data_IF_142611711696
#
_entry.id   IF_142611711696
#
_cell.length_a   1.000
_cell.length_b   1.000
_cell.length_c   1.000
_cell.angle_alpha   90.00
_cell.angle_beta   90.00
_cell.angle_gamma   90.00
#
_symmetry.space_group_name_H-M   'P 1'
#
loop_
_entity.id
_entity.type
_entity.pdbx_description
1 polymer ?
#
# COMPACT_ATOMS: atom_id res chain seq x y z
N UNK A 1 -19.08 -15.37 -3.01
CA UNK A 1 -19.35 -14.12 -3.57
C UNK A 1 -19.66 -12.93 -2.48
N UNK A 2 -21.16 -13.38 -2.33
CA UNK A 2 -21.80 -12.50 -0.81
C UNK A 2 -21.37 -12.16 0.03
N UNK A 3 -20.58 -13.38 1.04
CA UNK A 3 -19.48 -13.12 2.08
C UNK A 3 -18.71 -11.91 1.85
N UNK A 4 -17.94 -12.33 0.84
CA UNK A 4 -16.97 -11.54 0.04
C UNK A 4 -17.25 -9.87 0.44
N UNK A 5 -18.36 -9.48 -0.36
CA UNK A 5 -19.05 -8.03 -0.26
C UNK A 5 -19.71 -7.32 0.71
N UNK A 6 -20.33 -8.63 2.04
CA UNK A 6 -20.56 -8.11 2.94
C UNK A 6 -18.69 -7.75 3.82
N UNK A 7 -18.14 -8.24 3.84
CA UNK A 7 -17.04 -8.16 4.60
C UNK A 7 -16.27 -6.98 3.84
N UNK A 8 -16.19 -6.36 2.65
CA UNK A 8 -15.56 -5.07 2.13
C UNK A 8 -16.59 -4.38 2.10
N UNK A 9 -17.94 -4.44 2.38
CA UNK A 9 -19.32 -3.42 2.89
C UNK A 9 -18.35 -3.23 4.73
N UNK A 10 -18.52 -3.89 5.36
CA UNK A 10 -18.11 -3.60 6.32
C UNK A 10 -16.68 -3.20 7.09
N UNK A 11 -15.90 -3.53 6.48
CA UNK A 11 -14.38 -2.83 6.55
C UNK A 11 -14.83 -1.49 5.60
N UNK A 12 -15.28 -0.97 4.72
CA UNK A 12 -15.25 0.50 4.53
C UNK A 12 -16.03 1.23 5.22
N UNK A 13 -17.30 0.93 6.17
CA UNK A 13 -18.21 1.42 6.81
C UNK A 13 -17.58 1.55 7.98
N UNK A 14 -16.80 0.73 9.30
CA UNK A 14 -16.01 0.78 9.89
C UNK A 14 -15.02 1.67 9.90
N UNK A 15 -14.43 1.72 8.78
CA UNK A 15 -12.81 2.61 8.34
C UNK A 15 -13.10 3.91 7.74
N UNK A 16 -14.06 3.91 7.37
CA UNK A 16 -13.76 5.04 5.62
C UNK A 16 -13.28 4.81 4.45
N UNK A 17 -12.50 3.74 4.69
CA UNK A 17 -11.50 3.64 3.44
C UNK A 17 -12.48 2.98 2.14
N UNK A 18 -12.20 3.66 0.87
CA UNK A 18 -12.86 3.10 -0.02
C UNK A 18 -11.67 2.25 -1.00
N UNK A 19 -12.26 1.87 -1.83
CA UNK A 19 -11.69 1.42 -3.56
C UNK A 19 -10.14 1.99 -3.77
N UNK A 20 -9.98 2.84 -4.14
CA UNK A 20 -9.03 3.72 -4.02
C UNK A 20 -8.11 4.20 -3.20
N UNK A 21 -8.75 4.41 -1.71
CA UNK A 21 -7.63 4.25 -0.61
C UNK A 21 -6.75 2.50 -0.63
N UNK A 22 -7.10 1.71 -0.90
CA UNK A 22 -6.37 0.19 -0.87
C UNK A 22 -5.90 0.58 -2.56
N UNK A 23 -5.81 0.78 -3.92
CA UNK A 23 -5.34 0.83 -4.45
C UNK A 23 -3.86 1.77 -4.71
N UNK A 24 -4.51 3.06 -3.68
CA UNK A 24 -2.75 4.09 -3.67
C UNK A 24 -2.44 3.06 -2.29
N UNK A 25 -2.50 2.08 -1.44
CA UNK A 25 -1.83 1.47 -0.67
C UNK A 25 -0.98 0.66 -1.34
N UNK A 26 -1.49 0.06 -1.89
CA UNK A 26 -0.57 -0.92 -3.15
C UNK A 26 0.31 -0.26 -4.09
N UNK A 27 -0.27 0.92 -4.51
CA UNK A 27 0.85 1.57 -5.03
C UNK A 27 2.18 1.87 -4.58
N UNK A 28 2.03 2.66 -2.90
CA UNK A 28 3.08 2.86 -1.90
C UNK A 28 3.82 2.11 -1.86
N UNK A 29 3.07 0.54 -1.46
CA UNK A 29 3.63 -0.64 -1.40
C UNK A 29 4.43 -1.17 -2.02
N UNK A 30 4.57 -1.27 -3.54
CA UNK A 30 5.31 -1.37 -4.64
C UNK A 30 6.57 -0.11 -4.63
N UNK A 31 6.56 0.96 -4.58
CA UNK A 31 7.16 2.07 -4.25
C UNK A 31 8.11 1.42 -3.11
N UNK A 32 7.80 1.37 -2.05
CA UNK A 32 8.13 0.67 -0.65
C UNK A 32 9.43 -0.58 -1.03
N UNK A 33 8.81 -1.29 -1.53
CA UNK A 33 9.38 -2.43 -1.91
C UNK A 33 10.92 -2.21 -2.84
N UNK A 34 10.45 -1.07 -4.23
CA UNK A 34 11.34 -0.95 -5.04
C UNK A 34 11.53 0.29 -5.63
N UNK A 35 11.72 1.21 -4.82
CA UNK A 35 11.87 2.68 -4.67
C UNK A 35 12.68 3.46 -6.24
N UNK A 36 13.12 2.04 -6.50
CA UNK A 36 14.27 2.88 -7.36
C UNK A 36 13.30 2.53 -9.28
N UNK A 37 12.17 2.18 -9.11
CA UNK A 37 11.58 2.11 -10.32
C UNK A 37 11.48 1.04 -11.20
N UNK A 38 12.27 0.42 -10.38
CA UNK A 38 12.70 -1.02 -11.86
C UNK A 38 14.14 -0.62 -12.27
N UNK A 39 14.69 0.12 -12.16
CA UNK A 39 15.84 0.90 -12.48
C UNK A 39 17.21 -0.32 -11.84
N UNK A 40 16.93 -1.20 -13.08
CA UNK A 40 18.47 -2.27 -12.81
C UNK A 40 20.01 -1.38 -12.24
N UNK A 41 20.26 -1.43 -10.94
CA UNK A 41 21.47 -1.60 -10.76
C UNK A 41 21.39 -0.01 -10.16
N UNK A 42 20.16 0.48 -9.40
CA UNK A 42 20.34 1.82 -8.30
C UNK A 42 19.33 1.04 -7.47
N UNK A 43 20.41 1.09 -6.39
CA UNK A 43 19.81 1.08 -5.15
C UNK A 43 19.78 2.13 -4.05
N UNK A 44 18.08 2.17 -3.97
CA UNK A 44 18.14 3.73 -2.90
C UNK A 44 17.85 3.30 -1.79
N UNK A 45 18.10 3.73 -0.91
CA UNK A 45 17.85 4.10 0.47
C UNK A 45 16.98 4.53 1.12
N UNK A 46 15.64 4.78 1.39
CA UNK A 46 14.22 5.57 1.99
C UNK A 46 14.65 5.41 3.49
N UNK A 47 14.46 6.37 3.80
CA UNK A 47 14.22 6.88 5.48
C UNK A 47 13.11 6.82 5.31
N UNK A 48 12.10 5.69 5.29
CA UNK A 48 10.63 5.91 5.45
C UNK A 48 9.56 6.80 6.65
N UNK A 49 10.87 6.68 7.86
CA UNK A 49 10.16 7.62 8.71
C UNK A 49 10.23 9.04 8.59
N UNK A 50 10.51 9.37 7.59
CA UNK A 50 10.58 10.87 6.86
C UNK A 50 9.07 11.20 6.55
N UNK A 51 8.82 10.27 6.39
CA UNK A 51 7.16 10.01 5.23
C UNK A 51 6.25 9.83 6.48
N UNK A 52 6.58 9.32 7.60
CA UNK A 52 5.76 9.38 8.79
C UNK A 52 5.06 7.52 8.56
N UNK A 53 6.05 6.56 7.88
CA UNK A 53 5.93 5.48 7.88
C UNK A 53 6.91 4.56 9.09
N UNK A 54 6.22 4.10 10.44
CA UNK A 54 6.90 3.57 11.04
C UNK A 54 7.55 2.39 10.22
N UNK A 55 9.06 2.16 10.88
CA UNK A 55 9.78 0.84 10.00
C UNK A 55 8.95 -0.90 10.32
N UNK A 56 8.25 -1.53 11.23
CA UNK A 56 7.02 -2.05 11.27
C UNK A 56 5.96 -2.09 10.21
N UNK A 57 5.28 -0.88 10.06
CA UNK A 57 4.57 -0.45 8.61
C UNK A 57 4.90 -0.49 7.46
N UNK A 58 6.74 0.11 7.32
CA UNK A 58 7.33 0.14 6.06
C UNK A 58 7.56 -1.64 5.63
N UNK A 59 8.30 -2.44 6.75
CA UNK A 59 8.21 -3.84 6.54
C UNK A 59 7.23 -4.54 6.39
N UNK A 60 5.76 -4.23 6.82
CA UNK A 60 4.80 -4.69 6.17
C UNK A 60 4.32 -4.44 4.51
N UNK A 61 4.16 -3.13 4.41
CA UNK A 61 4.25 -2.98 3.57
C UNK A 61 4.91 -3.49 2.25
N UNK A 62 6.67 -3.36 2.49
CA UNK A 62 7.70 -3.72 1.73
C UNK A 62 7.08 -5.43 1.40
N UNK A 63 6.54 -6.19 2.55
CA UNK A 63 6.43 -7.56 1.74
C UNK A 63 5.06 -7.38 1.37
N UNK A 64 4.12 -6.57 1.20
CA UNK A 64 2.88 -7.04 0.57
C UNK A 64 3.19 -5.98 -0.89
N UNK A 65 4.38 -5.25 -1.35
CA UNK A 65 4.64 -4.16 -2.54
C UNK A 65 5.49 -5.32 -3.18
N UNK A 66 6.36 -6.42 -2.78
CA UNK A 66 6.86 -7.29 -3.36
C UNK A 66 5.85 -8.63 -3.89
N UNK A 67 4.62 -8.79 -3.21
CA UNK A 67 3.56 -9.77 -3.40
C UNK A 67 2.76 -8.95 -4.71
N UNK A 68 2.27 -8.14 -4.83
CA UNK A 68 2.01 -7.20 -6.17
C UNK A 68 2.65 -6.23 -6.70
N UNK A 69 3.74 -6.44 -7.19
CA UNK A 69 5.25 -5.83 -8.17
C UNK A 69 4.72 -5.33 -9.34
N UNK A 70 3.94 -6.50 -9.92
CA UNK A 70 3.41 -6.24 -11.32
C UNK A 70 1.85 -6.44 -11.47
N UNK A 71 1.41 -6.15 -10.56
CA UNK A 71 -0.19 -6.11 -10.14
C UNK A 71 -0.82 -5.06 -10.34
N UNK A 72 -2.38 -5.38 -11.13
CA UNK A 72 -2.97 -4.02 -10.77
C UNK A 72 -3.19 -3.39 -9.14
N UNK A 73 -2.89 -2.07 -9.26
CA UNK A 73 -3.32 -1.82 -8.05
C UNK A 73 -4.92 -1.92 -7.03
N UNK A 74 -5.51 -2.36 -8.35
CA UNK A 74 -7.12 -2.75 -8.06
C UNK A 74 -7.26 -4.08 -7.44
N UNK A 75 -6.55 -4.73 -6.51
CA UNK A 75 -6.65 -5.81 -5.58
C UNK A 75 -7.67 -6.04 -4.83
N UNK A 76 -8.36 -6.86 -4.39
CA UNK A 76 -9.75 -7.30 -3.81
C UNK A 76 -9.59 -6.70 -2.42
N UNK A 77 -10.00 -5.57 -2.08
CA UNK A 77 -10.09 -5.11 -0.52
C UNK A 77 -10.15 -6.23 0.78
N UNK A 78 -10.64 -7.09 0.64
CA UNK A 78 -10.72 -8.17 1.50
C UNK A 78 -9.40 -8.68 1.65
N UNK A 79 -8.97 -9.66 0.63
CA UNK A 79 -7.06 -9.97 0.50
C UNK A 79 -6.11 -8.94 0.95
N UNK A 80 -6.34 -8.04 0.58
CA UNK A 80 -5.19 -6.52 1.34
C UNK A 80 -5.25 -6.52 2.48
N UNK A 81 -6.21 -6.49 3.01
CA UNK A 81 -6.92 -6.18 4.60
C UNK A 81 -6.66 -7.29 5.61
N UNK A 82 -6.66 -8.34 5.22
CA UNK A 82 -6.15 -9.51 5.95
C UNK A 82 -4.57 -9.76 6.02
N UNK A 83 -3.89 -9.04 4.73
CA UNK A 83 -2.46 -8.98 4.64
C UNK A 83 -1.61 -8.31 5.37
N UNK A 84 -2.34 -7.32 5.90
CA UNK A 84 -1.88 -6.34 6.96
C UNK A 84 -2.37 -6.65 8.37
N UNK A 85 -1.17 -6.50 9.07
CA UNK A 85 -0.56 -6.46 10.14
C UNK A 85 -1.81 -5.13 11.23
N UNK A 86 -2.06 -5.15 12.72
CA UNK A 86 -2.80 -4.78 13.14
C UNK A 86 -2.44 -2.93 13.00
N UNK A 87 -0.63 -3.12 13.35
CA UNK A 87 0.15 -1.70 13.31
C UNK A 87 -0.77 -1.37 11.62
N UNK A 88 -0.52 -1.69 10.88
CA UNK A 88 0.12 -1.37 9.51
C UNK A 88 -2.09 -0.78 9.08
N UNK A 89 -2.57 -1.42 9.69
CA UNK A 89 -4.39 -1.03 9.69
C UNK A 89 -4.51 0.01 10.23
N UNK A 90 -4.01 0.34 11.50
CA UNK A 90 -4.24 1.60 12.32
C UNK A 90 -3.46 2.78 11.53
N UNK A 91 -2.32 2.49 11.21
CA UNK A 91 -1.35 3.64 10.45
C UNK A 91 -2.13 4.05 8.69
N UNK A 92 -2.90 2.71 8.00
CA UNK A 92 -3.51 3.41 7.08
C UNK A 92 -4.28 3.84 7.57
N UNK A 93 -5.74 3.71 8.20
CA UNK A 93 -6.87 4.42 8.41
C UNK A 93 -6.85 5.57 9.06
N UNK A 94 -5.41 6.39 9.41
CA UNK A 94 -5.21 7.58 10.26
C UNK A 94 -4.55 8.41 8.89
N UNK A 95 -3.77 7.88 7.77
CA UNK A 95 -2.73 8.20 7.11
C UNK A 95 -3.57 8.15 5.43
N UNK A 96 -4.80 7.61 5.14
CA UNK A 96 -5.55 6.91 3.64
C UNK A 96 -5.54 8.43 2.68
N UNK A 97 -5.47 9.81 3.19
CA UNK A 97 -5.57 11.00 2.85
C UNK A 97 -3.87 10.80 2.18
N UNK A 98 -3.19 10.67 2.57
CA UNK A 98 -1.75 11.08 1.99
C UNK A 98 -0.98 9.98 1.32
N UNK A 99 -1.23 9.37 0.98
CA UNK A 99 -0.55 8.17 0.64
C UNK A 99 -0.58 8.31 -0.84
N UNK A 100 -1.09 9.03 -1.32
CA UNK A 100 -1.08 9.76 -2.94
C UNK A 100 0.63 10.40 -3.32
N UNK A 101 0.46 11.85 -1.86
CA UNK A 101 1.48 12.87 -1.69
C UNK A 101 3.10 11.67 -1.38
N UNK A 102 2.86 10.62 -0.85
CA UNK A 102 4.32 10.24 -0.97
C UNK A 102 4.25 9.50 -2.14
N UNK A 103 3.49 9.49 -3.03
CA UNK A 103 3.61 8.30 -3.92
C UNK A 103 4.36 9.39 -5.44
N UNK A 104 3.97 10.49 -5.48
CA UNK A 104 4.81 11.50 -6.16
C UNK A 104 5.60 12.04 -5.97
N UNK A 105 6.25 11.84 -4.71
CA UNK A 105 7.94 11.74 -4.80
C UNK A 105 9.03 11.17 -5.11
N UNK A 106 8.52 9.98 -5.83
CA UNK A 106 8.79 9.31 -6.57
C UNK A 106 8.56 8.60 -7.72
N UNK A 107 9.54 8.16 -8.66
CA UNK A 107 9.29 8.01 -10.24
C UNK A 107 8.27 6.64 -10.09
N UNK A 108 6.99 7.08 -11.30
CA UNK A 108 6.58 6.08 -11.31
C UNK A 108 7.02 4.89 -11.92
N UNK A 109 6.59 3.94 -11.21
CA UNK A 109 7.12 2.73 -11.87
C UNK A 109 6.80 2.31 -13.40
N UNK A 110 7.45 2.14 -14.18
CA UNK A 110 7.32 1.91 -15.78
C UNK A 110 6.48 0.46 -15.58
N UNK A 111 5.13 0.65 -16.13
CA UNK A 111 4.36 -0.24 -16.70
C UNK A 111 4.54 -0.55 -17.82
N UNK A 112 5.39 -1.50 -18.38
CA UNK A 112 5.84 -1.75 -19.62
C UNK A 112 5.48 -3.25 -19.39
#
# INVERSE_FOLDING_TARGET
>A
MKQNQERVREIQKITGLTATHFADLIRLAQVIYDPSGGVFGKIIEVDWLKFGIPQDVAENLRSLGRKYQYESPHVAIDLVWKQLTPATRSWFIAHQSLLWEIEEAFPALDED
#
